data_IF_428356609721
#
_entry.id   IF_428356609721
#
_cell.length_a   1.000
_cell.length_b   1.000
_cell.length_c   1.000
_cell.angle_alpha   90.00
_cell.angle_beta   90.00
_cell.angle_gamma   90.00
#
_symmetry.space_group_name_H-M   'P 1'
#
loop_
_entity.id
_entity.type
_entity.pdbx_description
1 polymer ?
#
# COMPACT_ATOMS: atom_id res chain seq x y z
N UNK A 1 4.72 3.80 24.03
CA UNK A 1 4.22 4.47 22.87
C UNK A 1 4.10 6.06 22.75
N UNK A 2 4.61 6.27 22.16
CA UNK A 2 4.54 7.76 21.53
C UNK A 2 3.05 8.79 21.57
N UNK A 3 3.24 9.87 21.94
CA UNK A 3 1.69 10.29 21.84
C UNK A 3 1.79 11.35 20.56
N UNK A 4 0.62 11.42 19.75
CA UNK A 4 0.69 11.39 18.35
C UNK A 4 1.17 13.08 18.75
N UNK A 5 1.07 14.26 19.61
CA UNK A 5 1.93 15.26 19.73
C UNK A 5 3.20 14.82 19.26
N UNK A 6 3.92 14.12 20.39
CA UNK A 6 5.31 14.38 20.48
C UNK A 6 5.80 13.78 18.80
N UNK A 7 4.91 12.81 17.91
CA UNK A 7 5.08 12.47 16.70
C UNK A 7 5.48 14.12 15.63
N UNK A 8 4.17 14.02 15.66
CA UNK A 8 3.58 15.66 15.40
C UNK A 8 4.50 16.33 15.20
N UNK A 9 5.33 16.54 16.23
CA UNK A 9 5.98 18.32 16.72
C UNK A 9 8.20 17.50 16.40
N UNK A 10 7.86 15.95 16.42
CA UNK A 10 9.42 15.54 15.32
C UNK A 10 8.74 15.97 14.25
N UNK A 11 7.83 15.51 13.36
CA UNK A 11 7.29 15.44 12.07
C UNK A 11 7.64 17.38 11.45
N UNK A 12 6.94 18.16 12.57
CA UNK A 12 7.62 19.86 12.12
C UNK A 12 8.79 19.92 12.37
N UNK A 13 9.35 19.73 13.13
CA UNK A 13 11.02 20.16 13.76
C UNK A 13 11.80 19.49 12.55
N UNK A 14 11.40 18.20 11.53
CA UNK A 14 12.21 17.91 10.60
C UNK A 14 11.57 17.80 9.14
N UNK A 15 10.71 18.62 9.27
CA UNK A 15 9.79 18.82 7.86
C UNK A 15 9.34 17.48 7.13
N UNK A 16 9.05 16.48 8.11
CA UNK A 16 8.33 15.47 7.18
C UNK A 16 7.06 15.59 7.21
N UNK A 17 6.49 16.09 5.50
CA UNK A 17 4.89 15.60 5.32
C UNK A 17 4.06 14.41 6.33
N UNK A 18 2.90 15.20 6.54
CA UNK A 18 2.27 13.46 7.29
C UNK A 18 0.85 13.90 6.50
N UNK A 19 0.40 12.51 6.03
CA UNK A 19 -0.82 12.15 5.95
C UNK A 19 -1.55 11.94 7.23
N UNK A 20 -2.20 12.46 8.01
CA UNK A 20 -2.91 12.32 9.22
C UNK A 20 -4.22 11.44 9.61
N UNK A 21 -4.16 10.22 10.11
CA UNK A 21 -5.40 9.35 10.31
C UNK A 21 -6.63 9.67 10.26
N UNK A 22 -7.93 10.39 9.93
CA UNK A 22 -9.10 10.39 11.12
C UNK A 22 -9.49 8.67 10.70
N UNK A 23 -10.62 8.83 12.02
CA UNK A 23 -11.36 7.92 12.06
C UNK A 23 -12.08 6.81 10.90
N UNK A 24 -12.10 5.60 10.79
CA UNK A 24 -12.35 4.79 10.11
C UNK A 24 -14.01 5.43 9.80
N UNK A 25 -14.81 5.59 8.55
CA UNK A 25 -16.40 5.60 8.87
C UNK A 25 -17.13 4.23 9.21
N UNK A 26 -16.57 3.36 8.66
CA UNK A 26 -17.07 2.04 8.72
C UNK A 26 -17.32 1.69 10.30
N UNK A 27 -16.88 2.52 11.51
CA UNK A 27 -17.26 1.76 12.80
C UNK A 27 -18.29 3.15 13.33
N UNK A 28 -19.02 3.44 12.08
CA UNK A 28 -20.12 4.22 12.83
C UNK A 28 -21.77 3.91 12.27
N UNK A 29 -23.30 4.43 12.65
CA UNK A 29 -24.15 4.04 11.75
C UNK A 29 -24.25 5.43 11.20
N UNK A 30 -24.87 5.32 9.71
CA UNK A 30 -25.10 5.88 9.00
C UNK A 30 -26.53 6.13 8.78
N UNK A 31 -27.47 5.35 8.98
CA UNK A 31 -28.97 5.03 8.58
C UNK A 31 -29.66 6.15 8.63
N UNK A 32 -29.65 6.24 10.00
CA UNK A 32 -30.85 7.62 10.46
C UNK A 32 -30.31 8.87 10.00
N UNK A 33 -31.44 9.38 9.63
CA UNK A 33 -31.68 10.90 8.99
C UNK A 33 -30.58 11.89 9.44
N UNK A 34 -30.58 12.19 10.74
CA UNK A 34 -29.34 12.98 11.50
C UNK A 34 -28.02 11.92 11.85
N UNK A 35 -27.80 11.00 11.30
CA UNK A 35 -26.38 10.22 11.91
C UNK A 35 -25.68 11.08 11.76
N UNK A 36 -25.41 12.13 10.82
CA UNK A 36 -24.07 12.75 10.97
C UNK A 36 -23.40 13.34 11.98
N UNK A 37 -24.82 14.37 13.01
CA UNK A 37 -24.55 14.78 14.50
C UNK A 37 -24.64 13.47 15.44
N UNK A 38 -25.19 12.65 15.54
CA UNK A 38 -25.37 11.68 16.15
C UNK A 38 -25.18 10.46 16.76
N UNK A 39 -24.05 9.84 15.34
CA UNK A 39 -23.36 8.64 15.58
C UNK A 39 -22.25 8.38 16.01
N UNK A 40 -21.70 9.81 16.57
CA UNK A 40 -20.23 10.04 17.33
C UNK A 40 -19.21 10.21 16.45
N UNK A 41 -19.36 10.03 15.25
CA UNK A 41 -18.19 10.33 14.16
C UNK A 41 -17.74 11.92 14.50
N UNK A 42 -18.59 12.57 14.23
CA UNK A 42 -18.15 14.37 14.61
C UNK A 42 -17.06 14.79 15.59
N UNK A 43 -17.65 13.54 17.03
CA UNK A 43 -16.48 14.30 18.29
C UNK A 43 -15.52 13.69 17.66
N UNK A 44 -15.32 12.38 17.37
CA UNK A 44 -13.72 12.09 17.51
C UNK A 44 -13.31 12.63 15.99
N UNK A 45 -13.72 12.89 15.18
CA UNK A 45 -12.92 13.43 14.06
C UNK A 45 -12.58 15.12 14.47
N UNK A 46 -13.14 15.43 15.68
CA UNK A 46 -12.87 17.11 15.97
C UNK A 46 -11.37 16.58 16.67
N UNK A 47 -11.71 15.56 17.87
CA UNK A 47 -10.55 15.13 18.45
C UNK A 47 -9.08 14.99 17.89
N UNK A 48 -9.14 14.54 16.13
CA UNK A 48 -8.00 14.49 15.55
C UNK A 48 -7.66 15.26 15.04
N UNK A 49 -8.91 16.65 14.62
CA UNK A 49 -8.47 17.76 13.44
C UNK A 49 -7.61 18.20 14.71
N UNK A 50 -8.26 18.35 16.15
CA UNK A 50 -7.04 19.21 16.93
C UNK A 50 -5.84 19.02 17.49
N UNK A 51 -5.64 17.72 17.26
CA UNK A 51 -4.73 17.53 17.42
C UNK A 51 -3.34 17.58 16.09
N UNK A 52 -3.94 17.89 15.17
CA UNK A 52 -3.08 18.56 13.80
C UNK A 52 -3.42 19.82 13.59
N UNK A 53 -4.29 20.54 14.24
CA UNK A 53 -4.48 21.89 13.54
C UNK A 53 -3.18 22.68 13.77
N UNK A 54 -2.84 22.53 14.60
CA UNK A 54 -0.93 23.45 14.81
C UNK A 54 -0.08 23.10 14.39
N UNK A 55 0.16 22.03 13.55
CA UNK A 55 1.08 21.02 12.84
C UNK A 55 1.41 21.39 11.47
N UNK A 56 2.02 21.88 10.75
CA UNK A 56 2.26 22.57 9.40
C UNK A 56 3.27 20.86 8.62
N UNK A 57 3.37 20.25 9.34
CA UNK A 57 3.48 19.17 8.48
C UNK A 57 2.39 18.20 8.38
N UNK A 58 1.43 18.65 9.15
CA UNK A 58 0.21 17.66 8.43
C UNK A 58 -0.60 18.40 7.74
N UNK A 59 -0.42 17.77 5.94
CA UNK A 59 -0.61 18.49 4.77
C UNK A 59 -2.16 17.64 4.10
N UNK A 60 -2.35 16.42 5.24
CA UNK A 60 -3.28 15.44 4.11
C UNK A 60 -4.06 14.83 5.79
N UNK A 61 -5.63 14.73 4.98
CA UNK A 61 -6.16 13.37 5.83
C UNK A 61 -6.85 12.66 5.64
N UNK A 62 -6.11 11.47 5.71
CA UNK A 62 -6.17 9.97 4.68
C UNK A 62 -7.66 9.68 5.56
N UNK A 63 -8.38 9.04 5.14
CA UNK A 63 -9.84 8.88 5.29
C UNK A 63 -10.03 7.32 4.40
N UNK A 64 -11.11 6.48 4.55
CA UNK A 64 -11.58 5.30 4.29
C UNK A 64 -10.57 4.00 4.39
N UNK A 65 -9.66 4.13 4.39
CA UNK A 65 -8.76 2.83 4.88
C UNK A 65 -9.06 1.54 4.23
N UNK A 66 -9.17 1.84 2.55
CA UNK A 66 -9.48 0.62 1.61
C UNK A 66 -11.03 0.35 1.74
N UNK A 67 -12.02 0.94 2.05
CA UNK A 67 -13.23 0.74 2.48
C UNK A 67 -14.26 1.44 1.05
N UNK A 68 -13.34 1.87 0.18
CA UNK A 68 -14.41 2.92 -1.12
C UNK A 68 -13.90 2.42 -2.20
N UNK A 69 -12.64 1.06 -2.67
CA UNK A 69 -12.20 0.70 -3.57
C UNK A 69 -13.21 0.33 -4.85
N UNK A 70 -12.97 0.03 -6.14
CA UNK A 70 -13.71 -0.78 -6.97
C UNK A 70 -13.21 -1.58 -7.99
N UNK A 71 -13.65 -2.06 -8.84
CA UNK A 71 -12.80 -3.23 -9.69
C UNK A 71 -11.62 -2.47 -10.74
N UNK A 72 -12.35 -1.33 -11.06
CA UNK A 72 -11.57 -0.63 -12.41
C UNK A 72 -10.73 0.21 -11.88
N UNK A 73 -10.42 0.46 -10.58
CA UNK A 73 -9.49 1.65 -9.89
C UNK A 73 -7.91 1.35 -10.28
N UNK A 74 -7.98 0.17 -10.96
CA UNK A 74 -6.00 0.45 -11.50
C UNK A 74 -6.21 -0.08 -13.13
N UNK A 75 -7.36 -0.24 -13.68
CA UNK A 75 -7.68 -0.31 -15.15
C UNK A 75 -6.65 1.15 -15.57
N UNK A 76 -5.88 1.01 -16.82
CA UNK A 76 -5.26 1.95 -17.05
C UNK A 76 -6.09 2.94 -18.48
N UNK A 77 -7.01 2.14 -18.90
CA UNK A 77 -7.86 3.32 -19.56
C UNK A 77 -8.88 4.07 -18.90
N UNK A 78 -9.24 3.83 -17.17
CA UNK A 78 -10.30 4.45 -16.10
C UNK A 78 -9.58 5.39 -15.34
N UNK A 79 -8.44 5.07 -14.81
CA UNK A 79 -7.46 6.10 -13.99
C UNK A 79 -7.66 7.39 -14.28
N UNK A 80 -8.49 7.94 -15.22
CA UNK A 80 -8.28 9.39 -15.66
C UNK A 80 -9.10 10.50 -14.64
N UNK A 81 -9.46 9.56 -13.32
CA UNK A 81 -10.03 10.42 -12.50
C UNK A 81 -11.28 11.39 -12.97
N UNK A 82 -12.13 10.65 -13.88
CA UNK A 82 -13.12 10.92 -14.53
C UNK A 82 -14.13 9.78 -14.45
N UNK A 83 -13.42 8.51 -14.82
CA UNK A 83 -14.63 7.52 -14.62
C UNK A 83 -14.77 6.71 -12.90
N UNK A 84 -15.75 6.27 -12.71
CA UNK A 84 -15.81 5.89 -11.24
C UNK A 84 -17.05 4.46 -11.61
N UNK A 85 -17.05 3.29 -11.97
CA UNK A 85 -17.95 2.38 -12.17
C UNK A 85 -18.01 1.85 -10.55
N UNK A 86 -18.74 2.03 -9.64
CA UNK A 86 -18.98 1.58 -8.46
C UNK A 86 -20.33 0.47 -8.39
N UNK A 87 -19.88 -0.61 -8.04
CA UNK A 87 -20.93 -1.82 -7.66
C UNK A 87 -21.68 -1.35 -6.10
N UNK A 88 -22.94 -2.03 -5.93
CA UNK A 88 -23.55 -1.38 -5.12
C UNK A 88 -23.26 -1.51 -3.56
N UNK A 89 -22.40 -2.10 -3.05
CA UNK A 89 -21.50 -2.22 -2.24
C UNK A 89 -20.12 -1.02 -2.27
N UNK A 90 -19.61 -0.80 -2.89
CA UNK A 90 -18.61 0.59 -3.29
C UNK A 90 -19.52 1.78 -3.03
N UNK A 91 -20.40 1.82 -3.78
CA UNK A 91 -21.37 3.36 -4.08
C UNK A 91 -21.87 3.63 -2.53
N UNK A 92 -22.59 2.72 -1.68
CA UNK A 92 -22.82 2.47 -0.60
C UNK A 92 -21.79 3.25 0.53
N UNK A 93 -20.94 2.69 0.53
CA UNK A 93 -19.27 3.25 1.10
C UNK A 93 -18.53 4.54 0.70
N UNK A 94 -18.80 4.60 -0.76
CA UNK A 94 -18.10 6.10 -1.01
C UNK A 94 -19.24 7.44 -0.33
N UNK A 95 -20.35 6.73 -0.22
CA UNK A 95 -21.64 7.78 -0.08
C UNK A 95 -21.47 8.44 1.77
N UNK A 96 -20.95 7.25 2.73
CA UNK A 96 -20.60 7.06 3.65
C UNK A 96 -19.13 7.90 4.06
N UNK A 97 -18.05 7.77 3.48
CA UNK A 97 -17.09 8.65 2.91
C UNK A 97 -17.43 9.47 2.72
N UNK A 98 -18.07 10.11 1.78
CA UNK A 98 -18.60 11.38 1.80
C UNK A 98 -18.55 12.63 2.59
N UNK A 99 -19.67 11.45 3.69
CA UNK A 99 -20.64 12.68 4.80
C UNK A 99 -19.22 12.67 5.72
N UNK A 100 -18.77 11.16 6.16
CA UNK A 100 -17.46 11.73 6.89
C UNK A 100 -16.44 13.20 6.48
N UNK A 101 -16.11 12.84 5.41
CA UNK A 101 -15.24 13.99 4.61
C UNK A 101 -16.09 15.49 4.89
N UNK A 102 -17.09 15.07 4.63
CA UNK A 102 -17.51 16.80 4.80
C UNK A 102 -17.71 17.43 6.50
N UNK A 103 -17.59 16.35 7.29
CA UNK A 103 -17.57 16.78 8.89
C UNK A 103 -16.30 17.13 9.06
N UNK A 104 -15.12 16.38 7.97
CA UNK A 104 -13.84 16.28 8.79
C UNK A 104 -13.64 18.18 7.95
N UNK A 105 -13.74 18.54 6.48
CA UNK A 105 -13.84 19.82 6.09
C UNK A 105 -14.13 21.13 6.86
N UNK A 106 -15.18 20.58 8.02
CA UNK A 106 -16.45 21.29 8.38
C UNK A 106 -15.30 22.02 9.43
N UNK A 107 -14.62 21.14 10.06
CA UNK A 107 -13.49 21.20 10.96
C UNK A 107 -12.40 21.88 10.95
N UNK A 108 -12.20 21.49 9.65
CA UNK A 108 -10.56 22.07 9.25
C UNK A 108 -11.07 21.99 7.84
N UNK A 109 -11.31 23.38 6.94
CA UNK A 109 -11.28 23.36 5.22
C UNK A 109 -9.65 23.74 5.10
N UNK A 110 -9.00 23.78 5.64
CA UNK A 110 -7.44 24.18 5.23
C UNK A 110 -6.55 22.86 4.79
N UNK A 111 -6.89 21.88 4.93
CA UNK A 111 -6.07 20.65 4.42
C UNK A 111 -6.91 19.85 3.62
N UNK A 112 -6.03 19.10 2.69
CA UNK A 112 -6.56 18.51 1.53
C UNK A 112 -7.42 16.67 2.37
N UNK A 113 -8.18 16.62 2.01
CA UNK A 113 -8.89 15.12 2.31
C UNK A 113 -8.96 14.22 1.14
N UNK A 114 -7.96 12.75 1.76
CA UNK A 114 -7.83 11.65 0.26
C UNK A 114 -8.51 10.80 1.25
N UNK A 115 -9.00 9.91 0.45
CA UNK A 115 -9.97 8.45 0.61
C UNK A 115 -8.45 7.41 0.29
N UNK A 116 -7.98 6.67 1.15
CA UNK A 116 -6.92 5.84 0.75
C UNK A 116 -7.58 4.43 -0.10
N UNK A 117 -7.20 4.23 -1.29
CA UNK A 117 -7.65 3.41 -2.22
C UNK A 117 -9.09 3.19 -2.45
N UNK A 118 -9.35 3.93 -3.15
CA UNK A 118 -10.51 4.74 -3.69
C UNK A 118 -11.31 4.78 -4.81
N UNK A 119 -10.22 4.56 -5.79
CA UNK A 119 -10.10 5.25 -7.45
C UNK A 119 -10.50 6.58 -7.34
N UNK A 120 -11.49 7.05 -8.11
CA UNK A 120 -12.18 8.34 -8.43
C UNK A 120 -13.27 8.88 -7.04
N UNK A 121 -12.33 9.52 -6.09
CA UNK A 121 -13.13 9.87 -5.00
C UNK A 121 -12.71 10.90 -3.92
N UNK A 122 -13.35 12.19 -4.38
CA UNK A 122 -12.41 13.32 -3.72
C UNK A 122 -11.72 13.88 -4.61
N UNK A 123 -10.48 14.59 -3.79
CA UNK A 123 -9.63 15.48 -5.19
C UNK A 123 -8.51 14.40 -5.88
N UNK A 124 -8.48 13.09 -5.96
CA UNK A 124 -7.09 12.35 -6.38
C UNK A 124 -7.38 10.73 -6.69
N UNK A 125 -7.19 10.55 -7.49
CA UNK A 125 -6.96 9.30 -7.80
C UNK A 125 -6.13 8.43 -6.84
N UNK A 126 -7.04 7.54 -5.94
CA UNK A 126 -6.26 6.63 -4.81
C UNK A 126 -6.32 5.10 -5.54
N UNK A 127 -5.05 4.17 -5.29
CA UNK A 127 -5.37 2.78 -5.68
C UNK A 127 -4.20 2.33 -4.82
N UNK A 128 -4.88 1.00 -3.93
CA UNK A 128 -3.74 0.16 -3.72
C UNK A 128 -3.55 -1.00 -4.84
N UNK A 129 -2.46 -0.67 -5.43
CA UNK A 129 -1.80 -1.04 -6.83
C UNK A 129 -0.80 -2.41 -6.79
N UNK A 130 -1.87 -3.62 -6.95
CA UNK A 130 -0.68 -4.84 -7.15
C UNK A 130 -1.35 -5.63 -8.46
N UNK A 131 -0.36 -5.44 -9.60
CA UNK A 131 -0.09 -5.90 -11.30
C UNK A 131 0.00 -7.25 -10.73
N UNK A 132 0.05 -8.05 -9.64
CA UNK A 132 0.87 -9.49 -9.83
C UNK A 132 2.22 -9.76 -11.20
N UNK A 133 2.25 -10.16 -12.17
CA UNK A 133 3.25 -10.46 -12.92
C UNK A 133 3.06 -9.61 -14.19
N UNK A 134 2.28 -8.56 -13.96
CA UNK A 134 1.81 -7.69 -15.26
C UNK A 134 3.32 -7.64 -16.22
N UNK A 135 3.23 -7.95 -17.56
CA UNK A 135 4.85 -7.47 -18.15
C UNK A 135 5.46 -6.27 -17.70
N UNK A 136 6.65 -5.90 -17.71
CA UNK A 136 7.69 -4.80 -17.33
C UNK A 136 7.25 -3.53 -18.58
N UNK A 137 7.04 -3.81 -19.63
CA UNK A 137 6.74 -2.81 -20.26
C UNK A 137 5.43 -2.09 -20.40
N UNK A 138 4.22 -3.24 -20.24
CA UNK A 138 2.72 -2.69 -19.97
C UNK A 138 2.72 -1.69 -19.01
N UNK A 139 3.51 -2.44 -17.57
CA UNK A 139 3.83 -1.61 -16.31
C UNK A 139 4.34 -0.18 -16.23
N UNK A 140 5.12 -0.11 -17.62
CA UNK A 140 6.17 1.24 -17.78
C UNK A 140 4.89 1.97 -18.92
N UNK A 141 4.08 1.41 -19.45
CA UNK A 141 2.93 2.19 -19.99
C UNK A 141 2.02 2.80 -19.63
N UNK A 142 1.51 2.00 -18.20
CA UNK A 142 0.54 1.59 -17.54
C UNK A 142 -0.24 3.22 -17.07
N UNK A 143 0.52 4.31 -17.07
CA UNK A 143 0.01 5.54 -16.66
C UNK A 143 0.29 6.05 -17.75
N UNK A 144 0.21 6.15 -19.13
CA UNK A 144 0.55 6.44 -20.27
C UNK A 144 -0.96 7.57 -20.10
N UNK A 145 -2.17 6.86 -20.07
CA UNK A 145 -3.50 7.85 -20.30
C UNK A 145 -3.65 8.77 -19.51
N UNK A 146 -3.85 8.08 -18.29
CA UNK A 146 -3.88 9.06 -16.85
C UNK A 146 -2.55 10.62 -17.44
N UNK A 147 -1.26 10.43 -17.74
CA UNK A 147 -0.79 11.09 -17.90
C UNK A 147 -1.29 11.87 -18.93
N UNK A 148 -1.94 11.53 -20.13
CA UNK A 148 -2.60 12.18 -21.31
C UNK A 148 -3.79 13.15 -21.21
N UNK A 149 -4.18 12.35 -20.46
CA UNK A 149 -5.85 12.92 -20.11
C UNK A 149 -6.53 13.23 -18.90
N UNK A 150 -5.72 12.75 -18.26
CA UNK A 150 -6.15 12.27 -16.22
C UNK A 150 -6.55 14.13 -15.86
N UNK A 151 -7.47 14.17 -15.60
CA UNK A 151 -7.94 15.24 -14.45
C UNK A 151 -7.56 15.23 -13.04
N UNK A 152 -7.05 14.48 -12.31
CA UNK A 152 -6.88 14.33 -11.02
C UNK A 152 -5.35 13.77 -10.93
N UNK A 153 -4.44 13.76 -9.55
CA UNK A 153 -3.59 13.06 -9.31
C UNK A 153 -3.87 11.93 -9.51
N UNK A 154 -2.78 11.04 -9.24
CA UNK A 154 -2.37 9.87 -9.35
C UNK A 154 -1.78 9.44 -7.93
N UNK A 155 -2.01 8.88 -7.12
CA UNK A 155 -1.32 8.18 -5.88
C UNK A 155 -1.50 6.63 -5.69
N UNK A 156 -0.48 6.11 -5.99
CA UNK A 156 -0.32 4.43 -5.85
C UNK A 156 -0.47 4.31 -4.26
N UNK A 157 -1.14 4.17 -3.32
CA UNK A 157 -1.34 4.53 -1.77
C UNK A 157 -0.53 3.23 -1.51
N UNK A 158 -0.21 2.20 -2.18
CA UNK A 158 0.53 0.89 -1.41
C UNK A 158 0.53 0.82 -3.49
N UNK A 159 1.83 0.04 -3.63
CA UNK A 159 2.29 -0.15 -4.88
C UNK A 159 3.14 -1.51 -4.65
N UNK A 160 3.17 -2.62 -4.94
CA UNK A 160 4.35 -3.32 -5.69
C UNK A 160 3.60 -4.16 -6.59
N UNK A 161 4.71 -4.42 -7.47
CA UNK A 161 4.55 -5.19 -8.83
C UNK A 161 5.83 -5.76 -9.27
N UNK A 162 6.10 -7.20 -9.23
CA UNK A 162 5.38 -8.06 -8.58
C UNK A 162 5.26 -7.92 -6.77
N UNK A 163 4.66 -7.87 -6.12
CA UNK A 163 4.60 -8.41 -4.52
C UNK A 163 4.86 -9.96 -4.14
N UNK A 164 5.88 -9.86 -2.92
CA UNK A 164 6.07 -11.64 -2.61
C UNK A 164 5.49 -12.55 -2.64
N UNK A 165 4.11 -12.46 -2.35
CA UNK A 165 3.08 -13.25 -2.85
C UNK A 165 2.50 -13.50 -4.11
N UNK A 166 2.96 -12.96 -4.80
CA UNK A 166 2.57 -13.24 -6.17
C UNK A 166 3.38 -14.84 -6.74
N UNK A 167 4.51 -15.24 -5.92
CA UNK A 167 5.15 -16.00 -6.27
C UNK A 167 4.26 -17.14 -5.84
N UNK A 168 3.49 -17.14 -5.38
CA UNK A 168 2.36 -18.45 -4.91
C UNK A 168 1.06 -18.58 -5.55
N UNK A 169 -0.13 -19.36 -5.90
CA UNK A 169 -0.73 -19.19 -7.11
C UNK A 169 -2.35 -18.69 -6.03
N UNK A 170 -2.28 -18.37 -5.38
CA UNK A 170 -3.52 -17.86 -4.36
C UNK A 170 -3.80 -16.30 -5.32
N UNK A 171 -5.14 -16.42 -5.56
CA UNK A 171 -5.47 -14.51 -6.68
C UNK A 171 -7.04 -14.48 -5.71
N UNK A 172 -7.07 -14.51 -4.35
CA UNK A 172 -7.74 -13.94 -3.49
C UNK A 172 -9.56 -14.77 -3.63
N UNK A 173 -9.72 -16.09 -4.24
CA UNK A 173 -10.78 -16.78 -4.37
C UNK A 173 -10.16 -18.57 -3.64
N UNK A 174 -11.15 -18.86 -3.36
CA UNK A 174 -11.03 -20.36 -2.80
C UNK A 174 -12.41 -20.74 -2.56
N UNK A 175 -12.96 -21.98 -3.46
CA UNK A 175 -14.06 -22.69 -2.98
C UNK A 175 -15.30 -21.40 -3.00
N UNK A 176 -15.03 -20.58 -3.93
CA UNK A 176 -16.26 -19.27 -4.28
C UNK A 176 -16.11 -18.35 -2.98
N UNK A 177 -15.23 -18.32 -2.23
CA UNK A 177 -15.04 -17.12 -1.10
C UNK A 177 -14.24 -16.53 -1.41
N UNK A 178 -14.15 -15.45 -1.30
CA UNK A 178 -13.46 -14.69 -0.98
C UNK A 178 -12.62 -14.14 -0.13
N UNK A 179 -11.58 -14.04 0.12
CA UNK A 179 -10.75 -13.75 1.24
C UNK A 179 -9.15 -13.14 0.71
N UNK A 180 -8.17 -12.58 1.73
CA UNK A 180 -7.30 -11.78 1.21
C UNK A 180 -6.24 -12.45 1.53
N UNK A 181 -5.15 -10.94 1.77
CA UNK A 181 -3.70 -12.00 2.74
C UNK A 181 -3.80 -12.67 4.04
N UNK A 182 -4.73 -12.84 4.79
CA UNK A 182 -5.39 -13.50 5.56
C UNK A 182 -5.68 -15.15 5.96
N UNK A 183 -6.12 -14.84 4.07
CA UNK A 183 -6.43 -16.20 3.63
C UNK A 183 -6.20 -17.79 4.22
N UNK A 184 -6.47 -18.54 5.18
CA UNK A 184 -6.07 -20.24 5.42
C UNK A 184 -6.62 -20.55 4.13
N UNK A 185 -5.89 -21.15 3.34
CA UNK A 185 -6.00 -21.42 1.69
C UNK A 185 -4.93 -22.13 1.76
N UNK A 186 -4.52 -23.64 0.67
CA UNK A 186 -3.72 -23.75 -0.19
C UNK A 186 -2.84 -22.72 -1.02
N UNK A 187 -1.71 -22.23 -0.30
CA UNK A 187 -1.27 -20.49 -1.16
C UNK A 187 -0.48 -21.34 -2.41
N UNK A 188 0.25 -22.58 -2.08
CA UNK A 188 0.88 -23.32 -3.48
C UNK A 188 1.98 -22.20 -3.87
N UNK A 189 3.03 -22.88 -3.18
CA UNK A 189 4.42 -22.00 -3.72
C UNK A 189 5.25 -22.28 -4.49
N UNK A 190 5.33 -21.23 -5.52
CA UNK A 190 5.57 -21.37 -6.97
C UNK A 190 6.81 -20.73 -7.12
N UNK A 191 8.26 -20.81 -6.19
CA UNK A 191 9.42 -19.45 -6.93
C UNK A 191 9.94 -19.72 -8.04
N UNK A 192 10.29 -21.14 -8.34
CA UNK A 192 10.89 -21.12 -9.20
C UNK A 192 10.03 -21.35 -10.90
N UNK A 193 9.16 -21.41 -10.77
CA UNK A 193 8.41 -21.79 -11.57
C UNK A 193 7.46 -20.45 -12.34
N UNK A 194 7.36 -19.13 -11.18
CA UNK A 194 7.39 -17.81 -11.97
C UNK A 194 8.74 -17.38 -12.04
N UNK A 195 9.59 -17.68 -11.84
CA UNK A 195 11.17 -16.86 -12.11
C UNK A 195 11.63 -17.63 -13.29
N UNK A 196 10.88 -18.82 -13.77
CA UNK A 196 11.41 -19.43 -14.81
C UNK A 196 11.14 -18.42 -16.11
N UNK A 197 9.93 -17.99 -15.90
CA UNK A 197 9.95 -16.89 -16.83
C UNK A 197 10.70 -15.90 -17.31
N UNK A 198 11.16 -15.00 -16.65
CA UNK A 198 12.89 -14.68 -16.94
C UNK A 198 13.99 -15.01 -17.03
N UNK A 199 13.97 -16.34 -16.12
CA UNK A 199 15.53 -17.01 -16.09
C UNK A 199 15.30 -18.40 -17.02
N UNK A 200 14.53 -18.78 -17.41
CA UNK A 200 14.24 -20.10 -18.00
C UNK A 200 15.03 -21.56 -17.03
N UNK A 201 15.27 -22.58 -17.41
CA UNK A 201 15.82 -23.67 -16.59
C UNK A 201 16.65 -23.28 -15.34
N UNK A 202 17.51 -21.80 -15.63
CA UNK A 202 18.10 -21.57 -14.15
C UNK A 202 16.74 -21.37 -12.83
N UNK A 203 16.06 -21.18 -13.21
CA UNK A 203 15.39 -21.06 -11.99
C UNK A 203 15.17 -22.25 -11.20
N UNK A 204 15.16 -22.89 -11.76
CA UNK A 204 15.18 -24.35 -10.84
C UNK A 204 16.03 -24.68 -10.41
N UNK A 205 17.20 -23.82 -10.45
CA UNK A 205 18.47 -24.18 -9.33
C UNK A 205 17.87 -23.91 -7.50
N UNK A 206 16.51 -24.47 -7.52
CA UNK A 206 16.23 -23.85 -6.05
C UNK A 206 16.57 -23.71 -5.01
N UNK A 207 16.94 -22.99 -4.08
CA UNK A 207 17.63 -22.66 -2.55
C UNK A 207 17.09 -23.95 -1.52
N UNK A 208 17.74 -24.18 -0.80
CA UNK A 208 17.22 -25.01 0.48
C UNK A 208 16.27 -24.43 1.33
N UNK A 209 16.33 -23.02 1.54
CA UNK A 209 14.54 -22.54 1.74
C UNK A 209 13.76 -22.73 1.05
N UNK A 210 13.62 -23.09 -0.24
CA UNK A 210 12.84 -23.25 -1.20
C UNK A 210 12.27 -24.98 -1.09
N UNK A 211 13.24 -25.30 -0.95
CA UNK A 211 13.00 -27.19 -0.92
C UNK A 211 12.15 -27.40 0.33
N UNK A 212 12.30 -26.45 1.27
CA UNK A 212 12.20 -26.68 2.79
C UNK A 212 10.19 -26.26 2.86
N UNK A 213 10.53 -25.49 2.21
CA UNK A 213 8.97 -24.81 1.81
C UNK A 213 8.11 -26.16 1.44
N UNK A 214 9.00 -26.24 0.08
CA UNK A 214 7.97 -27.21 -1.12
C UNK A 214 7.67 -29.04 -0.15
N UNK A 215 8.95 -29.15 0.40
CA UNK A 215 8.77 -30.54 1.23
C UNK A 215 7.34 -30.39 2.27
N UNK A 216 7.48 -28.92 3.29
CA UNK A 216 6.49 -29.19 4.25
C UNK A 216 5.14 -28.90 3.27
N UNK A 217 4.87 -28.22 2.32
CA UNK A 217 3.59 -27.62 1.56
C UNK A 217 2.81 -29.25 0.96
N UNK A 218 4.11 -30.34 0.26
CA UNK A 218 3.56 -31.24 -0.04
C UNK A 218 3.02 -32.73 1.24
N UNK A 219 3.47 -32.20 2.78
CA UNK A 219 2.84 -33.07 3.64
C UNK A 219 1.54 -32.19 4.06
N UNK A 220 1.58 -30.95 3.70
CA UNK A 220 0.03 -30.42 4.37
C UNK A 220 -1.18 -30.67 3.56
N UNK A 221 -0.50 -31.05 1.79
CA UNK A 221 -1.48 -31.61 0.82
C UNK A 221 -1.96 -33.25 1.48
N UNK A 222 -0.93 -33.91 1.79
CA UNK A 222 -1.41 -35.34 1.93
C UNK A 222 -2.38 -35.56 2.57
N UNK A 223 -2.19 -33.94 3.82
CA UNK A 223 -3.20 -34.24 4.69
C UNK A 223 -4.59 -33.62 4.75
N UNK A 224 -4.52 -33.02 4.30
CA UNK A 224 -5.63 -32.01 3.29
C UNK A 224 -6.00 -31.14 4.14
N UNK A 225 -4.87 -30.21 4.86
CA UNK A 225 -4.97 -28.81 5.39
C UNK A 225 -4.41 -27.68 4.69
N UNK A 226 -5.18 -26.53 5.21
CA UNK A 226 -5.37 -25.59 4.90
C UNK A 226 -4.34 -24.62 5.78
N UNK A 227 -3.66 -23.75 5.56
CA UNK A 227 -2.58 -22.96 6.24
C UNK A 227 -2.79 -21.35 5.51
N UNK A 228 -2.21 -20.86 6.44
CA UNK A 228 -1.85 -19.17 6.16
C UNK A 228 -0.24 -19.40 5.72
N UNK A 229 -0.45 -18.18 4.78
CA UNK A 229 1.20 -17.84 4.13
C UNK A 229 2.23 -17.92 5.00
N UNK A 230 2.07 -17.04 6.37
CA UNK A 230 2.72 -17.43 7.41
C UNK A 230 3.49 -18.82 8.16
N UNK A 231 2.55 -19.41 7.89
CA UNK A 231 2.70 -20.92 8.46
C UNK A 231 4.03 -21.71 7.86
N UNK A 232 4.29 -21.24 6.56
CA UNK A 232 5.14 -22.20 5.77
C UNK A 232 7.18 -21.83 6.60
N UNK A 233 7.91 -23.01 6.60
CA UNK A 233 9.09 -22.69 7.58
C UNK A 233 9.65 -21.53 7.10
N UNK A 234 9.90 -21.21 5.88
CA UNK A 234 9.95 -19.95 5.68
C UNK A 234 9.15 -18.89 5.04
N UNK A 235 8.70 -17.91 5.61
CA UNK A 235 7.81 -17.51 5.06
C UNK A 235 7.23 -16.94 3.70
N UNK A 236 6.37 -16.94 3.18
CA UNK A 236 6.07 -16.71 1.65
C UNK A 236 6.93 -14.91 1.41
N UNK A 237 6.08 -14.16 2.32
CA UNK A 237 6.87 -12.80 2.68
C UNK A 237 8.14 -12.27 2.98
N UNK A 238 8.64 -13.45 3.07
CA UNK A 238 10.29 -13.29 3.35
C UNK A 238 11.05 -12.62 2.62
N UNK A 239 12.55 -11.46 3.00
CA UNK A 239 12.98 -10.79 1.99
C UNK A 239 14.74 -12.41 1.46
N UNK A 240 14.61 -13.08 2.42
CA UNK A 240 15.64 -14.16 2.44
C UNK A 240 15.59 -15.20 1.12
N UNK A 241 14.50 -14.95 0.24
CA UNK A 241 14.49 -15.69 -1.42
C UNK A 241 15.01 -14.92 -2.07
N UNK A 242 16.52 -14.79 -1.76
CA UNK A 242 17.26 -14.23 -2.81
C UNK A 242 17.51 -14.33 -4.41
N UNK A 243 16.01 -15.14 -4.79
CA UNK A 243 15.98 -15.44 -6.22
C UNK A 243 14.73 -14.56 -6.64
N UNK A 244 14.19 -14.09 -5.80
CA UNK A 244 13.22 -12.97 -6.50
C UNK A 244 14.52 -11.39 -6.72
N UNK A 245 14.93 -11.00 -6.14
CA UNK A 245 16.07 -9.91 -6.56
C UNK A 245 16.08 -9.45 -7.91
N UNK A 246 16.43 -10.45 -8.92
CA UNK A 246 16.58 -9.99 -10.53
C UNK A 246 15.36 -10.01 -10.98
N UNK A 247 14.03 -10.52 -10.44
CA UNK A 247 13.09 -10.16 -10.92
C UNK A 247 12.61 -8.71 -10.53
N UNK A 248 12.71 -8.96 -9.12
CA UNK A 248 11.95 -6.97 -8.61
C UNK A 248 13.36 -6.13 -9.06
N UNK A 249 14.80 -6.38 -9.86
CA UNK A 249 15.45 -5.28 -10.23
C UNK A 249 14.86 -4.85 -11.78
N UNK A 250 14.41 -6.13 -12.42
CA UNK A 250 14.29 -5.91 -13.77
C UNK A 250 12.61 -5.01 -13.95
N UNK A 251 11.92 -5.24 -12.92
CA UNK A 251 10.86 -4.35 -12.29
C UNK A 251 11.27 -2.79 -12.39
N UNK A 252 12.09 -2.74 -11.24
CA UNK A 252 12.36 -1.56 -10.99
C UNK A 252 13.22 -0.50 -11.58
N UNK A 253 13.95 -1.21 -12.44
CA UNK A 253 15.05 -0.09 -13.37
C UNK A 253 13.75 0.32 -14.58
N UNK A 254 12.49 -0.45 -14.81
CA UNK A 254 12.27 0.00 -16.29
C UNK A 254 10.69 0.79 -15.40
N UNK A 255 10.08 0.24 -14.46
CA UNK A 255 9.18 1.07 -14.36
C UNK A 255 9.08 2.44 -13.42
N UNK A 256 9.92 2.62 -12.41
CA UNK A 256 9.90 3.54 -11.74
C UNK A 256 10.47 5.01 -12.60
N UNK A 257 11.31 4.47 -13.76
CA UNK A 257 11.40 5.79 -14.68
C UNK A 257 10.46 6.05 -14.99
N UNK A 258 9.82 5.05 -15.83
CA UNK A 258 8.56 5.29 -17.11
C UNK A 258 7.75 6.41 -15.91
N UNK A 259 7.35 5.66 -14.65
CA UNK A 259 6.44 6.31 -13.60
C UNK A 259 6.83 7.73 -13.59
N UNK A 260 8.12 8.60 -13.37
CA UNK A 260 9.07 9.39 -12.95
C UNK A 260 8.66 10.40 -14.41
N UNK A 261 8.53 10.27 -15.89
CA UNK A 261 8.25 10.18 -16.98
C UNK A 261 6.83 10.52 -17.42
N UNK A 262 5.97 9.87 -16.67
CA UNK A 262 4.48 9.87 -16.84
C UNK A 262 3.84 10.80 -15.83
N UNK A 263 5.21 11.73 -14.84
CA UNK A 263 4.64 12.25 -13.90
C UNK A 263 3.74 12.24 -12.92
N UNK A 264 4.01 10.93 -12.19
CA UNK A 264 2.92 9.92 -11.58
C UNK A 264 3.15 10.90 -9.95
N UNK A 265 1.91 11.05 -9.15
CA UNK A 265 1.97 12.20 -8.60
C UNK A 265 2.15 11.45 -7.26
N UNK A 266 2.18 10.74 -6.80
CA UNK A 266 2.48 9.85 -5.62
C UNK A 266 2.82 8.52 -5.90
N UNK A 267 3.85 7.67 -4.96
CA UNK A 267 3.93 6.15 -5.37
C UNK A 267 3.78 6.18 -3.65
N UNK A 268 3.65 4.80 -3.31
CA UNK A 268 4.00 4.40 -1.71
C UNK A 268 4.25 2.75 -1.84
N UNK A 269 5.77 2.71 -2.42
CA UNK A 269 5.83 0.79 -2.66
C UNK A 269 5.90 0.58 -1.19
N UNK A 270 4.79 -0.37 -1.26
CA UNK A 270 4.53 -1.67 -0.54
C UNK A 270 5.93 -2.48 -0.21
N UNK A 271 5.91 -2.94 1.15
CA UNK A 271 6.99 -3.99 1.10
C UNK A 271 8.52 -3.45 0.60
N UNK A 272 8.70 -2.36 1.02
CA UNK A 272 9.95 -1.68 0.43
C UNK A 272 11.22 -2.54 0.72
N UNK A 273 10.91 -2.74 1.88
CA UNK A 273 12.11 -3.70 2.44
C UNK A 273 12.76 -4.67 2.37
N UNK A 274 11.87 -5.63 1.01
CA UNK A 274 12.41 -6.42 0.65
C UNK A 274 13.26 -6.15 -0.83
N UNK A 275 13.42 -4.81 -1.45
CA UNK A 275 14.19 -3.86 -2.66
C UNK A 275 15.71 -4.19 -2.25
N UNK A 276 15.85 -4.06 -0.77
CA UNK A 276 16.93 -4.14 -0.67
C UNK A 276 17.68 -4.76 0.50
N UNK A 277 19.10 -5.37 0.23
CA UNK A 277 19.24 -6.14 1.27
C UNK A 277 20.46 -5.74 1.69
N UNK A 278 20.81 -5.90 2.91
CA UNK A 278 21.94 -5.40 3.82
C UNK A 278 23.16 -6.54 3.22
N UNK A 279 24.31 -5.93 3.33
CA UNK A 279 25.91 -6.63 2.82
C UNK A 279 25.82 -7.59 3.95
N UNK A 280 26.25 -8.62 3.22
CA UNK A 280 27.16 -9.40 4.59
C UNK A 280 28.33 -8.93 5.27
N UNK A 281 28.15 -9.05 6.59
CA UNK A 281 28.68 -8.65 7.64
C UNK A 281 28.42 -7.03 8.25
N UNK A 282 27.54 -6.48 7.69
CA UNK A 282 26.72 -5.37 8.33
C UNK A 282 26.85 -5.24 9.75
N UNK A 283 27.27 -4.35 10.65
CA UNK A 283 27.27 -4.31 11.88
C UNK A 283 25.41 -3.26 12.00
N UNK A 284 24.78 -4.34 12.59
CA UNK A 284 23.11 -3.95 12.72
C UNK A 284 22.92 -3.07 14.07
N UNK A 285 23.85 -2.68 15.00
CA UNK A 285 23.97 -2.22 16.22
C UNK A 285 23.51 -0.69 16.15
N UNK A 286 22.77 0.08 17.20
CA UNK A 286 22.69 1.37 16.56
C UNK A 286 23.44 2.66 16.69
N UNK A 287 23.78 3.13 15.40
CA UNK A 287 24.91 4.10 15.80
C UNK A 287 24.62 5.33 15.81
N UNK A 288 24.58 5.87 16.47
CA UNK A 288 24.26 7.94 16.54
C UNK A 288 24.98 8.49 15.66
N UNK A 289 24.58 9.45 14.89
CA UNK A 289 24.61 9.82 13.78
C UNK A 289 24.64 11.48 14.26
N UNK A 290 25.34 12.05 13.98
CA UNK A 290 25.68 13.46 14.24
C UNK A 290 25.12 14.09 13.50
N UNK A 291 23.81 14.95 13.83
CA UNK A 291 22.57 15.18 13.05
C UNK A 291 23.27 17.10 13.60
N UNK A 292 22.90 17.41 12.64
CA UNK A 292 22.61 19.35 12.65
C UNK A 292 21.65 19.82 12.65
N UNK A 293 20.91 19.65 14.22
CA UNK A 293 19.55 20.16 14.14
C UNK A 293 19.44 21.33 13.79
N UNK A 294 20.38 22.45 13.60
CA UNK A 294 20.20 24.09 13.60
C UNK A 294 19.78 23.85 12.15
N UNK A 295 20.47 22.94 10.95
CA UNK A 295 20.00 23.36 10.13
C UNK A 295 19.20 22.00 9.50
N UNK A 296 18.17 21.61 9.84
CA UNK A 296 17.51 20.41 9.41
C UNK A 296 16.86 20.59 8.59
N UNK A 297 16.15 21.72 7.84
CA UNK A 297 15.39 22.08 6.55
C UNK A 297 16.22 22.07 5.25
N UNK A 298 16.50 20.85 5.08
CA UNK A 298 17.41 20.85 3.94
C UNK A 298 16.25 19.17 3.42
N UNK A 299 16.47 19.42 1.90
CA UNK A 299 15.48 18.32 1.39
C UNK A 299 16.52 16.63 1.72
N UNK A 300 15.28 15.98 1.98
CA UNK A 300 15.80 14.30 1.73
C UNK A 300 16.18 14.42 3.62
N UNK A 301 16.14 12.94 3.94
CA UNK A 301 16.29 12.14 5.39
C UNK A 301 17.85 12.30 6.07
N UNK A 302 17.66 12.90 7.08
CA UNK A 302 18.62 13.27 7.99
C UNK A 302 18.52 12.01 8.93
N UNK A 303 19.26 10.88 9.01
CA UNK A 303 18.76 10.32 9.91
C UNK A 303 19.73 10.76 11.02
N UNK A 304 19.45 10.42 12.45
CA UNK A 304 20.04 10.50 13.63
C UNK A 304 20.43 9.09 14.16
N UNK A 305 20.41 8.26 13.58
CA UNK A 305 20.91 6.83 14.23
C UNK A 305 20.80 5.66 12.32
N UNK A 306 21.17 4.83 12.39
CA UNK A 306 21.70 3.76 11.77
C UNK A 306 21.91 2.66 12.60
#
# INVERSE_FOLDING_TARGET
HLSFTEVLNAADDVGMLVAFSQPHFGHYEWEAPDADETNGYARHAEFYVRAAQNHPSVVFYSMSHNATGYSEDMNPDMIDGIQNPRDTWSLRNSKRASRAEAIVKGLDPGRIVYHHSSGNLGPMHTSNFYANFAPIQEMSDWFEHWATVGVKPLFTCEYSVPFPWDWTMYRGWYQGKRSFGSAKVPWEFCLAEWNSQFFGDEAFKISEMEKTNLRWEAKKFRTGNLWHRWDYPHVVGSSGFAERQGVYAMYFTDNWRAFRTWGMSANSPWSHGHYWTLRDGVDKNRKDLQVDWENLQRPGFSPDYI
#
